data_IF_957510787946
#
_entry.id   IF_957510787946
#
_cell.length_a   1.000
_cell.length_b   1.000
_cell.length_c   1.000
_cell.angle_alpha   90.00
_cell.angle_beta   90.00
_cell.angle_gamma   90.00
#
_symmetry.space_group_name_H-M   'P 1'
#
loop_
_entity.id
_entity.type
_entity.pdbx_description
1 polymer ?
#
# COMPACT_ATOMS: atom_id res chain seq x y z
N UNK A 1 -22.58 16.77 -12.48
CA UNK A 1 -20.79 16.11 -12.26
C UNK A 1 -19.96 16.14 -13.11
N UNK A 2 -19.23 16.74 -12.74
CA UNK A 2 -18.27 16.80 -14.47
C UNK A 2 -16.84 15.52 -14.65
N UNK A 3 -17.67 14.64 -15.32
CA UNK A 3 -16.80 13.35 -15.67
C UNK A 3 -15.54 13.74 -15.91
N UNK A 4 -14.70 14.93 -16.77
CA UNK A 4 -13.84 15.24 -17.06
C UNK A 4 -12.70 15.66 -15.13
N UNK A 5 -13.66 16.34 -14.59
CA UNK A 5 -12.89 16.69 -13.49
C UNK A 5 -12.44 15.46 -12.60
N UNK A 6 -13.26 14.24 -12.32
CA UNK A 6 -12.95 13.18 -11.59
C UNK A 6 -11.89 12.02 -12.21
N UNK A 7 -12.04 12.13 -13.53
CA UNK A 7 -10.85 11.76 -14.06
C UNK A 7 -9.37 12.00 -13.81
N UNK A 8 -9.65 13.05 -14.13
CA UNK A 8 -8.22 14.06 -13.33
C UNK A 8 -8.13 13.92 -12.01
N UNK A 9 -9.03 13.45 -11.25
CA UNK A 9 -9.07 13.42 -9.55
C UNK A 9 -8.36 11.61 -9.57
N UNK A 10 -8.74 10.88 -10.13
CA UNK A 10 -8.38 9.42 -10.20
C UNK A 10 -6.98 9.21 -10.75
N UNK A 11 -6.67 10.15 -11.85
CA UNK A 11 -5.30 9.56 -12.41
C UNK A 11 -4.51 10.63 -11.02
N UNK A 12 -4.29 11.15 -10.35
CA UNK A 12 -3.75 12.13 -9.47
C UNK A 12 -3.34 11.07 -8.44
N UNK A 13 -4.62 11.10 -8.03
CA UNK A 13 -4.25 9.44 -7.01
C UNK A 13 -3.92 8.50 -6.88
N UNK A 14 -4.18 7.90 -8.42
CA UNK A 14 -3.08 6.94 -8.65
C UNK A 14 -1.53 7.28 -9.27
N UNK A 15 -1.51 8.09 -9.55
CA UNK A 15 0.03 8.72 -9.28
C UNK A 15 0.60 8.86 -8.29
N UNK A 16 -0.33 9.51 -7.22
CA UNK A 16 0.06 9.73 -5.90
C UNK A 16 0.63 8.30 -5.33
N UNK A 17 -0.52 7.69 -5.00
CA UNK A 17 -0.35 6.07 -4.68
C UNK A 17 1.11 5.35 -5.11
N UNK A 18 1.43 5.79 -6.66
CA UNK A 18 2.19 4.90 -7.64
C UNK A 18 3.47 5.43 -6.42
N UNK A 19 3.90 6.84 -6.32
CA UNK A 19 5.16 7.68 -5.89
C UNK A 19 5.30 7.20 -4.42
N UNK A 20 4.06 6.69 -3.56
CA UNK A 20 4.35 6.16 -2.10
C UNK A 20 4.63 4.83 -1.85
N UNK A 21 4.22 3.73 -2.90
CA UNK A 21 5.18 2.53 -2.80
C UNK A 21 6.56 2.23 -3.80
N UNK A 22 6.66 3.42 -4.93
CA UNK A 22 8.36 3.76 -4.72
C UNK A 22 9.16 4.06 -3.63
N UNK A 23 8.75 4.87 -2.76
CA UNK A 23 9.72 5.76 -1.90
C UNK A 23 9.64 4.33 -0.83
N UNK A 24 8.65 3.35 -0.08
CA UNK A 24 8.58 2.35 0.60
C UNK A 24 9.05 1.30 0.48
N UNK A 25 9.61 1.12 -0.99
CA UNK A 25 10.62 -0.22 -1.16
C UNK A 25 11.96 0.01 -0.92
N UNK A 26 11.91 1.00 -0.73
CA UNK A 26 13.48 1.77 -0.58
C UNK A 26 13.97 2.19 0.71
N UNK A 27 12.91 1.66 1.91
CA UNK A 27 13.00 2.06 3.30
C UNK A 27 13.71 0.61 3.67
N UNK A 28 13.83 0.90 5.38
CA UNK A 28 13.81 -0.44 5.86
C UNK A 28 12.66 -0.76 6.14
N UNK A 29 12.33 -1.92 6.48
CA UNK A 29 11.19 -2.52 7.49
C UNK A 29 10.57 -2.08 7.98
N UNK A 30 11.30 -1.49 9.14
CA UNK A 30 10.51 -0.43 10.49
C UNK A 30 9.82 0.48 9.65
N UNK A 31 10.76 1.47 8.60
CA UNK A 31 10.58 2.75 8.27
C UNK A 31 9.64 2.53 7.61
N UNK A 32 9.82 1.42 6.54
CA UNK A 32 8.43 1.04 5.65
C UNK A 32 6.69 0.76 6.41
N UNK A 33 6.89 -0.09 7.86
CA UNK A 33 5.86 -0.29 8.02
C UNK A 33 5.15 1.02 8.91
N UNK A 34 5.67 2.02 9.80
CA UNK A 34 5.94 3.09 9.90
C UNK A 34 5.05 4.35 8.63
N UNK A 35 5.75 4.20 8.06
CA UNK A 35 5.62 5.27 6.28
C UNK A 35 3.92 5.01 5.84
N UNK A 36 3.62 3.08 6.25
CA UNK A 36 2.36 2.86 5.63
C UNK A 36 1.24 3.33 6.37
N UNK A 37 1.59 2.92 8.09
CA UNK A 37 0.52 3.36 8.87
C UNK A 37 0.43 4.81 9.36
N UNK A 38 1.44 5.41 8.70
CA UNK A 38 1.32 7.20 8.92
C UNK A 38 0.09 7.56 7.55
N UNK A 39 0.14 7.20 6.66
CA UNK A 39 -0.23 7.34 5.26
C UNK A 39 -1.38 8.07 5.37
N UNK A 40 -2.24 8.66 5.11
CA UNK A 40 -3.77 9.79 5.13
C UNK A 40 -4.86 8.33 4.57
N UNK A 41 -4.22 7.51 3.81
CA UNK A 41 -5.22 6.27 3.62
C UNK A 41 -4.46 5.17 3.49
N UNK A 42 -4.27 4.13 5.07
CA UNK A 42 -3.07 2.85 4.52
C UNK A 42 -3.97 2.02 4.30
N UNK A 43 -5.01 1.53 3.75
CA UNK A 43 -5.72 0.64 3.44
C UNK A 43 -5.62 0.80 1.78
N UNK A 44 -5.96 2.22 1.67
CA UNK A 44 -5.68 2.50 -0.22
C UNK A 44 -4.17 2.15 -0.52
N UNK A 45 -3.00 2.50 0.46
CA UNK A 45 -2.20 2.39 -0.02
C UNK A 45 -1.79 1.11 -0.01
N UNK A 46 -2.30 0.01 1.31
CA UNK A 46 -2.25 -1.22 0.96
C UNK A 46 -2.25 -1.85 -0.53
N UNK A 47 -3.96 -1.52 -0.78
CA UNK A 47 -4.50 -1.90 -1.53
C UNK A 47 -3.94 -1.98 -3.19
N UNK A 48 -3.07 -0.90 -3.03
CA UNK A 48 -2.13 -0.26 -4.57
C UNK A 48 -1.02 -0.97 -4.93
N UNK A 49 -0.57 -1.79 -3.30
CA UNK A 49 0.50 -2.81 -3.82
C UNK A 49 0.46 -3.94 -4.86
N UNK A 50 0.27 -3.98 -5.60
CA UNK A 50 0.60 -5.82 -6.58
C UNK A 50 0.77 -6.79 -5.54
N UNK A 51 -0.21 -8.02 -5.46
CA UNK A 51 0.01 -8.97 -4.65
C UNK A 51 1.32 -9.65 -3.79
N UNK A 52 1.88 -9.48 -4.80
CA UNK A 52 3.38 -10.64 -4.80
C UNK A 52 4.05 -9.13 -4.09
N UNK A 53 4.23 -8.09 -4.53
CA UNK A 53 4.77 -7.11 -3.86
C UNK A 53 5.08 -6.49 -2.10
N UNK A 54 3.54 -7.21 -2.09
CA UNK A 54 2.82 -7.15 -0.93
C UNK A 54 3.51 -8.15 0.63
N UNK A 55 3.44 -9.07 -0.30
CA UNK A 55 3.90 -10.60 0.06
C UNK A 55 5.35 -10.46 0.16
N UNK A 56 5.72 -10.49 -0.29
CA UNK A 56 7.37 -9.43 -0.25
C UNK A 56 7.42 -8.32 1.12
N UNK A 57 7.12 -7.51 0.85
CA UNK A 57 7.00 -6.68 2.02
C UNK A 57 6.50 -7.14 3.28
N UNK A 58 5.37 -8.06 3.69
CA UNK A 58 5.49 -8.50 5.02
C UNK A 58 6.25 -10.04 5.33
N UNK A 59 6.68 -10.12 4.22
CA UNK A 59 8.22 -11.38 4.71
C UNK A 59 9.36 -10.31 5.01
N UNK A 60 9.45 -8.84 4.37
CA UNK A 60 10.63 -8.32 4.77
C UNK A 60 10.23 -7.63 6.04
N UNK A 61 9.13 -7.57 6.70
CA UNK A 61 8.85 -6.52 7.83
C UNK A 61 8.91 -8.16 8.98
N UNK A 62 8.29 -9.25 8.94
CA UNK A 62 8.02 -10.23 9.03
C UNK A 62 6.76 -10.22 9.73
N UNK A 63 6.21 -11.54 9.17
CA UNK A 63 4.68 -11.89 9.80
C UNK A 63 4.24 -11.80 11.06
N UNK A 64 4.77 -11.65 12.05
CA UNK A 64 4.15 -10.88 13.61
C UNK A 64 4.42 -9.65 13.66
N UNK A 65 5.18 -8.90 13.05
CA UNK A 65 5.35 -7.85 13.10
C UNK A 65 4.23 -6.61 11.81
N UNK A 66 3.49 -7.77 11.28
CA UNK A 66 2.71 -7.05 10.08
C UNK A 66 1.35 -7.38 10.55
N UNK A 67 1.18 -7.27 11.63
CA UNK A 67 -0.49 -7.73 11.99
C UNK A 67 -1.39 -6.28 11.41
N UNK A 68 -1.59 -5.27 11.72
CA UNK A 68 -1.98 -4.04 11.43
C UNK A 68 -1.62 -4.01 9.78
N UNK A 69 -0.84 -4.46 8.73
CA UNK A 69 -1.18 -4.79 7.49
C UNK A 69 -2.12 -5.82 6.99
N UNK A 70 -1.61 -6.48 7.54
CA UNK A 70 -2.69 -7.61 7.21
C UNK A 70 -4.29 -7.50 7.18
N UNK A 71 -4.27 -7.18 8.44
CA UNK A 71 -5.80 -6.13 8.81
C UNK A 71 -6.09 -5.35 7.46
N UNK A 72 -5.51 -4.75 7.11
CA UNK A 72 -5.95 -3.90 6.11
C UNK A 72 -5.86 -4.36 4.67
N UNK A 73 -5.18 -5.41 4.50
CA UNK A 73 -5.17 -6.45 3.12
C UNK A 73 -6.55 -6.96 2.21
N UNK A 74 -6.43 -6.37 0.94
CA UNK A 74 -7.62 -7.19 0.45
C UNK A 74 -7.97 -8.65 0.01
N UNK A 75 -8.70 -9.21 0.29
CA UNK A 75 -9.04 -10.65 0.10
C UNK A 75 -8.01 -11.37 -1.12
N UNK A 76 -7.86 -10.65 -2.42
CA UNK A 76 -7.06 -11.10 -3.28
C UNK A 76 -5.41 -11.06 -2.58
N UNK A 77 -4.53 -10.06 -1.88
CA UNK A 77 -3.60 -10.30 -0.68
C UNK A 77 -3.52 -11.18 0.14
N UNK A 78 -4.47 -11.53 0.44
CA UNK A 78 -4.57 -12.51 1.63
C UNK A 78 -4.42 -14.08 0.47
N UNK A 79 -4.99 -14.39 -0.64
CA UNK A 79 -4.78 -15.25 -1.19
C UNK A 79 -3.70 -15.89 -1.67
N UNK A 80 -2.22 -14.55 -1.35
CA UNK A 80 -1.13 -14.51 -1.49
C UNK A 80 0.21 -15.11 -0.64
N UNK A 81 -0.60 -14.86 0.44
CA UNK A 81 0.15 -14.88 2.26
C UNK A 81 -0.25 -16.33 3.01
#
# INVERSE_FOLDING_TARGET
MNKGKEYNLALKRSADLLSQRKEIITLSSEKALDRILEAKHPAALIHSFPEQDFYFLVHDIGLNDSYELLALASDKQWDYI
#
